data_IF_105746147179
#
_entry.id   IF_105746147179
#
_cell.length_a   1.000
_cell.length_b   1.000
_cell.length_c   1.000
_cell.angle_alpha   90.00
_cell.angle_beta   90.00
_cell.angle_gamma   90.00
#
_symmetry.space_group_name_H-M   'P 1'
#
loop_
_entity.id
_entity.type
_entity.pdbx_description
1 polymer ?
#
# COMPACT_ATOMS: atom_id res chain seq x y z
N UNK A 1 5.13 -7.06 17.88
CA UNK A 1 6.14 -7.51 18.03
C UNK A 1 7.39 -6.45 17.73
N UNK A 2 7.37 -5.75 17.17
CA UNK A 2 8.73 -4.78 16.60
C UNK A 2 9.87 -3.88 17.75
N UNK A 3 8.63 -3.02 18.57
CA UNK A 3 9.04 -1.72 19.17
C UNK A 3 10.28 -3.34 20.25
N UNK A 4 9.66 -3.61 21.27
CA UNK A 4 10.40 -4.23 22.32
C UNK A 4 11.51 -5.32 21.95
N UNK A 5 11.57 -6.25 20.40
CA UNK A 5 12.79 -6.61 20.24
C UNK A 5 13.48 -5.53 19.72
N UNK A 6 13.13 -4.68 19.40
CA UNK A 6 14.63 -3.58 19.02
C UNK A 6 14.94 -3.00 19.96
N UNK A 7 13.98 -2.61 21.34
CA UNK A 7 14.89 -2.83 22.12
C UNK A 7 16.17 -3.45 22.74
N UNK A 8 15.35 -4.32 22.45
CA UNK A 8 16.19 -5.89 23.31
C UNK A 8 17.71 -5.82 22.05
N UNK A 9 17.17 -5.48 21.02
CA UNK A 9 18.48 -5.86 20.34
C UNK A 9 19.28 -4.56 20.33
N UNK A 10 19.27 -3.42 21.05
CA UNK A 10 20.08 -2.34 21.36
C UNK A 10 20.47 -2.44 22.11
N UNK A 11 20.22 -3.14 23.50
CA UNK A 11 20.93 -4.11 24.68
C UNK A 11 21.78 -4.48 24.23
N UNK A 12 22.07 -5.39 23.31
CA UNK A 12 23.15 -6.59 22.89
C UNK A 12 23.87 -5.42 21.84
N UNK A 13 23.59 -4.64 20.75
CA UNK A 13 23.88 -4.82 19.53
C UNK A 13 24.70 -3.37 19.50
N UNK A 14 26.39 -3.35 19.27
CA UNK A 14 26.66 -2.31 19.97
C UNK A 14 26.77 -0.93 18.37
N UNK A 15 26.54 -1.20 17.58
CA UNK A 15 26.57 -0.65 16.56
C UNK A 15 25.13 0.40 16.69
N UNK A 16 24.02 -0.45 17.17
CA UNK A 16 23.11 0.36 16.83
C UNK A 16 23.22 1.42 18.24
N UNK A 17 23.55 0.87 19.22
CA UNK A 17 24.21 1.88 20.56
C UNK A 17 25.33 2.96 20.06
N UNK A 18 26.01 2.51 19.33
CA UNK A 18 27.01 3.77 18.80
C UNK A 18 26.15 4.90 18.04
N UNK A 19 25.21 4.14 16.64
CA UNK A 19 24.27 5.25 16.08
C UNK A 19 23.47 6.05 16.79
N UNK A 20 22.54 5.35 17.96
CA UNK A 20 21.76 6.38 19.11
C UNK A 20 22.87 7.11 19.56
N UNK A 21 23.64 7.01 20.02
CA UNK A 21 24.56 7.67 21.11
C UNK A 21 24.54 7.92 22.54
N UNK A 22 23.72 5.70 22.38
CA UNK A 22 24.35 5.22 23.98
C UNK A 22 25.28 4.67 24.33
N UNK A 23 26.37 4.90 25.66
CA UNK A 23 27.16 4.55 26.34
C UNK A 23 26.89 2.96 26.49
N UNK A 24 28.52 2.11 26.38
CA UNK A 24 27.68 0.99 26.47
C UNK A 24 27.45 0.72 27.86
N UNK A 25 27.69 1.48 29.11
CA UNK A 25 27.50 1.76 30.50
C UNK A 25 25.93 2.30 31.10
N UNK A 26 25.48 2.50 29.73
CA UNK A 26 24.51 3.29 29.99
C UNK A 26 22.92 2.63 29.46
N UNK A 27 21.99 2.76 30.86
CA UNK A 27 20.77 2.01 30.91
C UNK A 27 19.83 2.81 29.68
N UNK A 28 19.26 1.64 28.54
CA UNK A 28 18.45 1.75 27.71
C UNK A 28 16.94 2.50 28.36
N UNK A 29 16.35 3.41 27.38
CA UNK A 29 14.82 3.42 28.01
C UNK A 29 13.96 2.37 27.67
N UNK A 30 13.33 2.03 28.99
CA UNK A 30 11.84 0.73 28.37
C UNK A 30 11.50 1.17 26.86
N UNK A 31 10.84 0.24 26.60
CA UNK A 31 10.30 0.26 25.37
C UNK A 31 8.78 0.88 25.50
N UNK A 32 8.38 0.69 26.88
CA UNK A 32 6.85 1.56 26.74
C UNK A 32 7.39 3.04 26.97
N UNK A 33 9.00 3.78 27.14
CA UNK A 33 8.83 5.29 26.93
C UNK A 33 9.22 5.38 25.43
N UNK A 34 9.62 4.42 25.16
CA UNK A 34 9.61 5.08 23.57
C UNK A 34 8.41 5.00 23.13
N UNK A 35 7.45 3.70 22.90
CA UNK A 35 5.86 3.90 22.32
C UNK A 35 5.40 4.69 23.01
N UNK A 36 5.22 5.23 23.84
CA UNK A 36 4.59 6.40 24.12
C UNK A 36 5.07 7.89 23.37
N UNK A 37 6.34 8.22 24.03
CA UNK A 37 6.77 8.99 22.98
C UNK A 37 6.79 9.24 21.00
N UNK A 38 7.16 7.87 20.98
CA UNK A 38 6.50 7.75 19.60
C UNK A 38 5.06 8.06 19.23
N UNK A 39 4.25 7.73 19.70
CA UNK A 39 2.93 8.37 19.28
C UNK A 39 2.60 9.51 19.86
N UNK A 40 2.90 10.46 20.72
CA UNK A 40 2.71 11.56 21.19
C UNK A 40 3.30 12.48 20.19
N UNK A 41 4.76 12.07 20.09
CA UNK A 41 5.75 13.34 18.59
C UNK A 41 5.20 13.39 17.84
N UNK A 42 5.33 11.70 17.13
CA UNK A 42 5.11 11.56 15.84
C UNK A 42 4.05 11.17 15.02
N UNK A 43 3.02 10.41 16.04
CA UNK A 43 1.57 10.53 15.31
C UNK A 43 1.08 11.61 14.71
N UNK A 44 0.51 11.53 13.39
CA UNK A 44 -0.04 12.17 12.59
C UNK A 44 1.28 13.45 11.91
N UNK A 45 2.80 12.62 11.97
CA UNK A 45 3.47 13.57 11.08
C UNK A 45 4.18 12.50 9.59
N UNK A 46 4.59 13.21 8.86
CA UNK A 46 5.18 12.82 7.41
C UNK A 46 6.78 12.42 7.70
N UNK A 47 6.71 12.72 8.84
CA UNK A 47 8.70 12.69 9.59
C UNK A 47 9.29 11.30 8.57
N UNK A 48 8.86 10.17 9.08
CA UNK A 48 9.17 9.33 8.86
C UNK A 48 9.59 8.52 6.93
N UNK A 49 8.36 9.66 6.30
CA UNK A 49 8.64 9.33 4.92
C UNK A 49 9.34 10.37 4.68
N UNK A 50 9.60 11.75 5.18
CA UNK A 50 10.68 12.46 4.68
C UNK A 50 11.77 12.41 5.13
N UNK A 51 11.84 11.34 6.26
CA UNK A 51 13.37 11.08 6.39
C UNK A 51 13.76 9.54 5.55
N UNK A 52 12.76 8.52 4.78
CA UNK A 52 12.81 7.76 3.87
C UNK A 52 13.17 8.29 2.55
N UNK A 53 12.17 9.10 1.94
CA UNK A 53 12.64 9.66 1.29
C UNK A 53 14.15 10.69 0.45
N UNK A 54 14.83 11.14 1.87
CA UNK A 54 15.94 11.82 1.78
C UNK A 54 16.91 10.63 1.55
N UNK A 55 16.99 9.51 2.46
CA UNK A 55 18.15 8.92 2.11
C UNK A 55 17.90 8.09 0.89
N UNK A 56 16.41 7.65 0.14
CA UNK A 56 16.48 6.99 -0.91
C UNK A 56 16.68 8.22 -1.99
N UNK A 57 16.91 9.39 -1.97
CA UNK A 57 17.59 10.36 -2.69
C UNK A 57 18.83 10.13 -2.60
N UNK A 58 19.57 10.52 -1.68
CA UNK A 58 21.12 9.94 -1.60
C UNK A 58 21.59 8.66 -2.00
N UNK A 59 20.79 7.84 -2.04
CA UNK A 59 21.17 6.26 -2.97
C UNK A 59 20.74 6.44 -4.47
N UNK A 60 19.42 7.09 -4.81
CA UNK A 60 19.79 7.40 -5.91
C UNK A 60 21.29 8.42 -6.80
N UNK A 61 21.46 9.20 -5.98
CA UNK A 61 22.85 10.41 -6.18
C UNK A 61 24.05 9.53 -6.43
N UNK A 62 24.20 8.08 -5.57
CA UNK A 62 25.03 7.47 -5.53
C UNK A 62 24.94 6.14 -6.86
N UNK A 63 23.78 6.54 -7.84
CA UNK A 63 23.71 5.68 -9.00
C UNK A 63 23.22 3.99 -8.12
N UNK A 64 22.67 3.70 -6.72
CA UNK A 64 22.41 2.45 -6.07
C UNK A 64 21.09 1.98 -6.39
N UNK A 65 20.03 2.94 -6.70
CA UNK A 65 18.60 3.30 -7.33
C UNK A 65 18.74 3.30 -8.75
N UNK A 66 17.72 2.42 -9.42
CA UNK A 66 17.47 2.67 -10.48
C UNK A 66 15.69 2.78 -10.56
N UNK A 67 14.88 4.06 -10.91
CA UNK A 67 13.91 4.32 -10.64
C UNK A 67 13.09 4.05 -12.12
N UNK A 68 13.43 3.71 -13.24
CA UNK A 68 13.83 3.12 -14.57
C UNK A 68 12.70 1.93 -14.75
N UNK A 69 12.74 1.08 -13.78
CA UNK A 69 11.66 0.19 -13.86
C UNK A 69 11.03 -0.32 -11.99
N UNK A 70 9.73 -0.26 -12.13
CA UNK A 70 9.19 -0.41 -10.96
C UNK A 70 8.63 -1.81 -10.56
N UNK A 71 8.78 -2.43 -9.55
CA UNK A 71 7.86 -3.78 -9.80
C UNK A 71 6.84 -3.54 -8.69
N UNK A 72 5.74 -3.61 -9.24
CA UNK A 72 4.79 -3.25 -8.16
C UNK A 72 4.11 -4.79 -7.31
N UNK A 73 3.84 -5.01 -6.11
CA UNK A 73 3.35 -6.21 -5.63
C UNK A 73 2.86 -5.69 -4.63
N UNK A 74 1.43 -6.73 -3.63
CA UNK A 74 0.51 -6.76 -2.79
C UNK A 74 0.80 -8.22 -2.06
N UNK A 75 1.18 -7.69 -0.73
CA UNK A 75 1.41 -8.50 0.27
C UNK A 75 0.41 -8.19 2.11
N UNK A 76 0.03 -9.64 1.89
CA UNK A 76 -1.18 -9.43 3.54
C UNK A 76 -0.83 -9.50 4.42
N UNK A 77 -1.02 -8.33 5.50
CA UNK A 77 -0.62 -8.80 6.88
C UNK A 77 -1.48 -8.58 7.92
N UNK A 78 -1.66 -9.74 8.61
CA UNK A 78 -2.60 -10.03 9.52
C UNK A 78 -2.65 -9.14 10.47
N UNK A 79 -4.00 -8.69 10.70
CA UNK A 79 -4.16 -7.19 12.00
C UNK A 79 -4.38 -8.15 13.04
N UNK A 80 -3.73 -7.02 14.41
CA UNK A 80 -3.85 -7.84 15.39
C UNK A 80 -5.57 -7.72 16.31
N UNK A 81 -6.30 -8.23 15.50
CA UNK A 81 -7.88 -8.07 15.83
C UNK A 81 -8.23 -9.67 15.68
N UNK A 82 -9.66 -9.91 16.28
CA UNK A 82 -10.15 -10.97 16.89
C UNK A 82 -11.55 -11.11 15.28
N UNK A 83 -11.28 -12.00 14.42
CA UNK A 83 -11.93 -12.32 13.46
C UNK A 83 -13.83 -12.55 13.94
N UNK A 84 -13.82 -12.76 15.47
CA UNK A 84 -15.39 -12.62 15.61
C UNK A 84 -15.69 -11.49 16.54
N UNK A 85 -15.01 -10.41 16.62
CA UNK A 85 -15.45 -9.13 17.38
C UNK A 85 -15.43 -7.99 15.85
N UNK A 86 -16.61 -8.52 15.82
CA UNK A 86 -16.80 -6.94 14.32
C UNK A 86 -18.19 -6.72 14.73
N UNK A 87 -18.58 -5.04 14.03
CA UNK A 87 -20.11 -5.21 13.70
C UNK A 87 -19.96 -4.77 12.07
N UNK A 88 -21.25 -5.02 11.69
CA UNK A 88 -21.89 -5.04 10.58
C UNK A 88 -22.08 -3.75 9.65
N UNK A 89 -21.61 -2.91 9.28
CA UNK A 89 -21.65 -1.50 8.21
C UNK A 89 -21.63 -1.87 7.32
N UNK A 90 -23.09 -0.96 6.65
CA UNK A 90 -23.68 -0.65 5.40
C UNK A 90 -22.65 0.36 5.03
N UNK A 91 -21.69 0.07 3.77
CA UNK A 91 -20.69 1.05 3.26
C UNK A 91 -21.58 1.52 1.59
N UNK A 92 -21.75 2.44 1.55
CA UNK A 92 -21.57 3.03 0.19
C UNK A 92 -20.90 2.41 -0.46
N UNK A 93 -21.24 1.34 -1.90
CA UNK A 93 -19.89 1.36 -2.18
C UNK A 93 -19.29 2.35 -3.60
N UNK A 94 -18.25 2.97 -3.16
CA UNK A 94 -18.06 4.20 -4.26
C UNK A 94 -17.80 2.62 -5.59
N UNK A 95 -18.83 3.67 -6.50
CA UNK A 95 -19.02 3.14 -7.76
C UNK A 95 -17.90 3.48 -8.32
N UNK A 96 -17.66 2.74 -9.41
CA UNK A 96 -16.06 2.63 -9.86
C UNK A 96 -16.09 3.18 -11.09
N UNK A 97 -16.04 4.82 -10.40
CA UNK A 97 -16.15 5.80 -11.69
C UNK A 97 -15.49 5.46 -13.09
N UNK A 98 -14.10 4.62 -12.76
CA UNK A 98 -13.29 4.88 -13.88
C UNK A 98 -13.77 3.24 -14.65
N UNK A 99 -15.24 2.38 -13.89
CA UNK A 99 -15.53 1.27 -14.82
C UNK A 99 -16.36 1.91 -15.61
N UNK A 100 -17.20 2.92 -15.27
CA UNK A 100 -18.23 3.88 -15.88
C UNK A 100 -17.59 4.53 -17.03
N UNK A 101 -16.26 5.23 -16.75
CA UNK A 101 -15.74 5.61 -18.32
C UNK A 101 -15.67 4.86 -19.07
N UNK A 102 -15.09 3.92 -18.94
CA UNK A 102 -14.56 2.84 -19.69
C UNK A 102 -15.79 1.95 -20.53
N UNK A 103 -16.84 1.77 -19.79
CA UNK A 103 -17.80 1.35 -20.25
C UNK A 103 -18.57 2.15 -21.14
N UNK A 104 -19.06 3.61 -20.84
CA UNK A 104 -18.94 4.54 -21.89
C UNK A 104 -18.38 4.69 -23.36
N UNK A 105 -16.77 4.47 -22.85
CA UNK A 105 -15.62 4.24 -24.55
C UNK A 105 -16.18 2.99 -25.16
N UNK A 106 -16.00 1.96 -24.50
CA UNK A 106 -16.44 1.04 -25.24
C UNK A 106 -17.70 0.87 -25.74
N UNK A 107 -18.81 1.67 -25.58
CA UNK A 107 -19.92 1.61 -26.21
C UNK A 107 -19.93 2.79 -27.11
N UNK A 108 -19.31 3.49 -26.82
CA UNK A 108 -18.84 4.62 -28.24
C UNK A 108 -18.29 3.66 -29.29
N UNK A 109 -16.97 3.18 -28.90
CA UNK A 109 -16.32 2.36 -29.96
C UNK A 109 -17.33 1.34 -30.33
N UNK A 110 -18.11 0.53 -29.68
CA UNK A 110 -19.12 -0.02 -30.45
C UNK A 110 -20.76 0.38 -31.09
N UNK A 111 -21.11 1.58 -30.65
CA UNK A 111 -21.58 2.08 -31.72
C UNK A 111 -20.88 2.84 -33.14
N UNK A 112 -19.37 3.07 -32.87
CA UNK A 112 -18.80 3.49 -34.19
C UNK A 112 -18.69 2.51 -35.10
N UNK A 113 -18.79 1.22 -34.67
CA UNK A 113 -18.52 0.01 -35.21
C UNK A 113 -20.36 -1.11 -35.43
N UNK A 114 -21.07 -0.21 -35.46
CA UNK A 114 -22.41 -0.55 -35.26
C UNK A 114 -22.95 -1.96 -34.08
N UNK A 115 -22.35 -1.92 -33.83
CA UNK A 115 -22.63 -3.33 -32.52
C UNK A 115 -23.78 -2.28 -31.53
N UNK A 116 -24.50 -2.80 -30.64
CA UNK A 116 -25.45 -3.08 -29.69
C UNK A 116 -24.46 -2.30 -28.38
N UNK A 117 -24.71 -1.75 -27.84
CA UNK A 117 -24.17 -1.41 -26.70
C UNK A 117 -24.22 -1.99 -24.87
N UNK A 118 -23.33 -2.49 -24.73
CA UNK A 118 -23.40 -3.44 -23.36
C UNK A 118 -24.12 -3.36 -22.62
N UNK A 119 -25.16 -4.40 -22.00
CA UNK A 119 -26.24 -4.26 -20.86
C UNK A 119 -25.33 -3.37 -19.76
N UNK A 120 -25.55 -2.38 -19.06
CA UNK A 120 -25.48 -2.19 -17.83
C UNK A 120 -25.12 -3.58 -16.95
N UNK A 121 -24.03 -3.12 -15.79
CA UNK A 121 -23.93 -4.16 -14.81
C UNK A 121 -24.68 -3.48 -13.34
N UNK A 122 -25.56 -4.33 -13.13
CA UNK A 122 -26.51 -3.86 -11.73
C UNK A 122 -25.51 -4.03 -10.89
N UNK A 123 -24.74 -2.96 -10.20
CA UNK A 123 -24.08 -3.27 -9.13
C UNK A 123 -25.11 -2.52 -7.76
N UNK A 124 -25.03 -3.36 -6.71
CA UNK A 124 -25.41 -2.70 -6.14
C UNK A 124 -24.78 -1.94 -4.85
N UNK A 125 -25.35 -0.65 -4.64
CA UNK A 125 -24.85 0.24 -4.12
C UNK A 125 -24.32 0.46 -2.63
N UNK A 126 -24.74 -0.26 -1.97
CA UNK A 126 -24.79 -0.94 -0.89
C UNK A 126 -23.91 -2.24 -0.58
N UNK A 127 -22.86 -2.27 0.03
CA UNK A 127 -22.13 -3.34 0.58
C UNK A 127 -22.08 -3.52 1.97
N UNK A 128 -22.33 -4.59 2.69
CA UNK A 128 -22.11 -5.16 4.46
C UNK A 128 -20.87 -5.49 3.90
N UNK A 129 -19.98 -4.31 5.46
CA UNK A 129 -18.40 -5.11 5.09
C UNK A 129 -18.52 -4.89 6.99
N UNK A 130 -17.62 -5.63 7.48
CA UNK A 130 -17.21 -6.05 8.98
C UNK A 130 -15.98 -5.20 9.32
N UNK A 131 -16.63 -4.85 10.17
CA UNK A 131 -15.84 -3.52 11.12
C UNK A 131 -15.21 -4.04 11.88
N UNK A 132 -13.90 -4.70 12.69
CA UNK A 132 -13.24 -4.86 13.57
C UNK A 132 -13.94 -3.72 14.51
N UNK A 133 -13.90 -4.43 15.74
CA UNK A 133 -14.46 -3.43 16.83
C UNK A 133 -12.80 -2.90 17.23
N UNK A 134 -11.97 -4.00 17.56
CA UNK A 134 -10.21 -3.59 17.87
C UNK A 134 -9.76 -2.69 16.73
N UNK A 135 -9.69 -2.68 15.74
CA UNK A 135 -8.98 -1.94 14.88
C UNK A 135 -10.21 -1.89 13.94
N UNK A 136 -10.40 -0.41 13.87
CA UNK A 136 -11.27 -0.21 12.07
C UNK A 136 -11.46 -0.17 11.23
N UNK A 137 -9.74 0.24 10.89
CA UNK A 137 -8.84 0.42 9.72
C UNK A 137 -8.64 -1.04 9.20
N UNK A 138 -8.31 -1.83 9.87
CA UNK A 138 -8.22 -3.54 9.12
C UNK A 138 -9.40 -3.83 8.28
N UNK A 139 -9.04 -4.39 7.37
CA UNK A 139 -10.17 -4.99 6.14
C UNK A 139 -10.12 -6.41 6.37
N UNK A 140 -11.87 -6.49 6.43
CA UNK A 140 -12.14 -8.02 6.61
C UNK A 140 -11.92 -9.05 5.21
N UNK A 141 -10.87 -9.94 5.24
CA UNK A 141 -9.83 -10.67 4.36
C UNK A 141 -10.26 -12.41 4.25
N UNK A 142 -10.06 -13.21 2.97
CA UNK A 142 -10.30 -14.24 3.22
C UNK A 142 -9.66 -14.71 2.17
N UNK A 143 -8.35 -15.64 3.20
CA UNK A 143 -7.28 -15.92 2.82
C UNK A 143 -7.15 -17.37 1.89
N UNK A 144 -7.52 -17.58 0.69
CA UNK A 144 -8.00 -18.90 0.12
C UNK A 144 -9.27 -19.22 0.41
N UNK A 145 -9.72 -19.92 0.36
CA UNK A 145 -11.14 -20.91 1.00
C UNK A 145 -11.32 -20.65 2.06
N UNK A 146 -9.98 -21.14 3.20
CA UNK A 146 -10.66 -21.46 4.67
C UNK A 146 -10.09 -20.33 5.83
N UNK A 147 -9.39 -19.53 5.52
CA UNK A 147 -8.98 -18.51 6.74
C UNK A 147 -9.54 -16.99 6.53
N UNK A 148 -10.91 -16.88 7.62
CA UNK A 148 -11.08 -15.65 7.88
C UNK A 148 -10.49 -14.75 8.55
N UNK A 149 -9.71 -13.67 8.49
CA UNK A 149 -8.96 -13.27 9.17
C UNK A 149 -9.05 -11.30 9.01
N UNK A 150 -9.02 -10.67 9.98
CA UNK A 150 -8.84 -9.22 9.77
C UNK A 150 -7.13 -8.51 9.32
N UNK A 151 -7.09 -7.88 8.54
CA UNK A 151 -5.92 -8.00 6.81
C UNK A 151 -5.75 -6.05 6.73
N UNK A 152 -4.48 -5.96 6.54
CA UNK A 152 -4.00 -4.85 6.10
C UNK A 152 -3.12 -5.47 4.61
N UNK A 153 -3.58 -5.11 3.52
CA UNK A 153 -2.70 -4.86 1.90
C UNK A 153 -1.81 -4.42 2.28
N UNK A 154 -0.10 -4.71 1.92
CA UNK A 154 0.98 -3.82 1.94
C UNK A 154 0.80 -3.56 0.32
N UNK A 155 1.07 -2.80 -0.40
CA UNK A 155 1.67 -2.29 -1.99
C UNK A 155 2.65 -1.37 -1.79
N UNK A 156 3.88 -2.55 -2.56
CA UNK A 156 5.17 -2.09 -2.02
C UNK A 156 5.87 -1.51 -4.11
N UNK A 157 6.45 -1.04 -4.43
CA UNK A 157 6.86 -0.61 -5.72
C UNK A 157 8.45 -0.54 -5.14
N UNK A 158 9.05 -1.79 -5.96
CA UNK A 158 10.58 -1.74 -6.15
C UNK A 158 11.39 -1.20 -6.63
N UNK A 159 12.10 -1.43 -6.76
CA UNK A 159 13.55 -1.02 -7.94
C UNK A 159 13.92 -2.89 -8.30
N UNK A 160 14.82 -3.10 -9.83
CA UNK A 160 15.14 -4.32 -9.98
C UNK A 160 16.14 -4.55 -9.08
N UNK A 161 16.97 -3.55 -8.05
CA UNK A 161 17.93 -3.99 -7.11
C UNK A 161 17.49 -4.18 -5.97
N UNK A 162 15.75 -4.01 -6.01
CA UNK A 162 14.98 -4.22 -4.42
C UNK A 162 15.30 -3.12 -3.51
N UNK A 163 15.51 -1.81 -3.91
CA UNK A 163 15.14 -0.98 -2.99
C UNK A 163 13.34 -0.63 -3.59
N UNK A 164 13.09 -0.08 -2.34
CA UNK A 164 11.26 0.31 -2.42
C UNK A 164 11.81 1.69 -2.47
N UNK A 165 10.72 2.07 -3.53
CA UNK A 165 10.58 3.28 -4.23
C UNK A 165 9.33 4.12 -3.40
N UNK A 166 7.95 3.07 -3.09
CA UNK A 166 7.08 3.66 -2.56
C UNK A 166 5.91 2.72 -1.74
N UNK A 167 5.29 2.72 -0.90
CA UNK A 167 4.62 2.32 -0.54
C UNK A 167 3.19 2.62 0.22
N UNK A 168 2.22 1.72 -0.47
CA UNK A 168 0.63 2.43 0.24
C UNK A 168 0.49 1.22 1.18
N UNK A 169 0.07 1.61 2.30
CA UNK A 169 -0.94 0.43 2.99
C UNK A 169 -2.12 0.67 2.89
N UNK A 170 -3.42 -0.11 2.39
CA UNK A 170 -4.74 -0.15 2.65
C UNK A 170 -5.16 -1.30 3.45
N UNK A 171 -6.74 -1.07 3.92
CA UNK A 171 -7.85 -2.08 4.35
C UNK A 171 -7.81 -3.55 3.38
N UNK A 172 -7.46 -4.49 3.63
CA UNK A 172 -7.33 -5.78 2.65
C UNK A 172 -8.66 -5.84 1.94
N UNK A 173 -9.99 -5.49 2.36
CA UNK A 173 -10.76 -5.74 1.82
C UNK A 173 -11.14 -4.91 0.20
N UNK A 174 -9.64 -3.71 -0.20
CA UNK A 174 -9.90 -3.10 -0.76
C UNK A 174 -9.13 -3.97 -1.76
N UNK A 175 -9.19 -3.68 -3.05
CA UNK A 175 -8.80 -4.31 -4.43
C UNK A 175 -8.05 -3.57 -4.93
N UNK A 176 -6.68 -4.27 -4.76
CA UNK A 176 -5.25 -3.90 -5.34
C UNK A 176 -5.47 -2.87 -6.80
N UNK A 177 -6.39 -3.08 -7.89
CA UNK A 177 -6.47 -2.26 -8.48
C UNK A 177 -7.13 -0.80 -8.43
N UNK A 178 -7.44 -0.68 -7.60
CA UNK A 178 -8.00 0.46 -6.55
C UNK A 178 -6.59 1.39 -6.33
N UNK A 179 -5.70 0.67 -5.64
CA UNK A 179 -4.32 1.31 -5.11
C UNK A 179 -2.97 1.59 -6.00
N UNK A 180 -3.45 0.76 -7.17
CA UNK A 180 -2.18 0.77 -7.86
C UNK A 180 -2.25 2.55 -8.21
N UNK A 181 -3.17 3.43 -8.79
CA UNK A 181 -2.83 4.74 -9.14
C UNK A 181 -2.43 5.57 -8.03
N UNK A 182 -2.86 5.29 -6.95
CA UNK A 182 -2.24 5.96 -5.88
C UNK A 182 -0.78 5.76 -5.27
N UNK A 183 -0.27 4.19 -5.58
CA UNK A 183 0.96 4.09 -5.32
C UNK A 183 1.94 4.66 -6.62
N UNK A 184 1.14 4.61 -7.98
CA UNK A 184 2.16 5.09 -9.12
C UNK A 184 2.31 6.48 -9.18
N UNK A 185 1.28 7.14 -8.59
CA UNK A 185 1.58 8.72 -8.20
C UNK A 185 2.57 9.03 -7.47
N UNK A 186 2.32 8.35 -6.08
CA UNK A 186 3.39 8.23 -5.27
C UNK A 186 4.96 8.43 -5.65
N UNK A 187 4.50 7.58 -6.57
CA UNK A 187 6.51 6.84 -7.00
C UNK A 187 6.79 8.15 -8.11
N UNK A 188 5.83 8.60 -8.78
CA UNK A 188 6.29 9.80 -9.79
C UNK A 188 6.43 10.97 -9.54
N UNK A 189 5.81 11.14 -8.37
CA UNK A 189 5.61 12.64 -7.81
C UNK A 189 7.31 12.67 -6.64
N UNK A 190 7.36 11.95 -6.25
CA UNK A 190 8.53 11.50 -4.91
C UNK A 190 9.95 11.00 -5.54
N UNK A 191 9.82 9.99 -6.63
CA UNK A 191 10.91 9.65 -6.88
C UNK A 191 11.42 10.05 -7.95
N UNK A 192 10.50 9.30 -9.10
CA UNK A 192 10.98 10.01 -10.64
C UNK A 192 9.77 8.92 -11.54
N UNK A 193 9.78 9.50 -12.84
CA UNK A 193 8.13 8.64 -13.81
C UNK A 193 9.18 7.25 -14.25
N UNK A 194 8.86 6.00 -13.73
CA UNK A 194 9.38 4.66 -14.35
C UNK A 194 9.05 4.86 -15.93
N UNK A 195 9.94 4.02 -16.36
CA UNK A 195 9.93 3.83 -18.02
C UNK A 195 8.82 2.72 -17.94
N UNK A 196 9.05 1.72 -17.32
CA UNK A 196 8.75 0.46 -17.01
C UNK A 196 7.91 -0.10 -16.01
N UNK A 197 6.84 -0.77 -16.20
CA UNK A 197 6.29 -1.36 -14.55
C UNK A 197 5.72 -2.57 -14.72
N UNK A 198 6.43 -3.62 -13.83
CA UNK A 198 6.00 -5.01 -13.63
C UNK A 198 4.82 -5.44 -12.75
N UNK A 199 3.65 -5.57 -12.75
CA UNK A 199 2.84 -6.05 -11.90
C UNK A 199 2.12 -7.53 -11.99
N UNK A 200 1.98 -7.80 -10.04
CA UNK A 200 1.19 -8.66 -10.67
C UNK A 200 -0.19 -9.42 -11.37
N UNK A 201 -0.53 -10.62 -11.42
CA UNK A 201 -2.11 -10.29 -11.81
C UNK A 201 -2.74 -10.12 -10.88
N UNK A 202 -3.29 -9.58 -9.85
CA UNK A 202 -4.07 -8.84 -9.08
C UNK A 202 -4.29 -7.31 -9.77
N UNK A 203 -2.90 -6.83 -10.57
CA UNK A 203 -3.11 -5.90 -11.12
C UNK A 203 -3.16 -5.66 -12.20
N UNK A 204 -3.90 -6.76 -13.28
CA UNK A 204 -4.25 -7.08 -14.56
C UNK A 204 -5.40 -6.46 -15.15
N UNK A 205 -5.50 -5.26 -14.82
CA UNK A 205 -6.85 -4.78 -15.66
C UNK A 205 -6.89 -3.58 -16.39
N UNK A 206 -7.87 -4.10 -17.41
CA UNK A 206 -8.01 -2.52 -18.87
C UNK A 206 -7.84 -1.31 -18.19
N UNK A 207 -8.30 -1.26 -17.09
CA UNK A 207 -8.09 0.28 -16.76
C UNK A 207 -6.81 1.04 -16.31
N UNK A 208 -5.65 -0.33 -15.80
CA UNK A 208 -4.44 0.03 -15.08
C UNK A 208 -3.44 0.30 -16.60
N UNK A 209 -3.90 -0.94 -17.57
CA UNK A 209 -3.47 -0.73 -18.99
C UNK A 209 -3.37 0.38 -20.02
N UNK A 210 -4.86 1.08 -19.81
CA UNK A 210 -5.15 2.41 -20.49
C UNK A 210 -4.45 3.58 -20.17
N UNK A 211 -4.12 3.39 -18.44
CA UNK A 211 -3.78 4.61 -17.75
C UNK A 211 -2.13 4.41 -17.97
N UNK A 212 -1.57 3.56 -17.96
CA UNK A 212 0.04 3.56 -18.20
C UNK A 212 0.12 3.77 -19.56
N UNK A 213 -0.53 3.25 -20.69
CA UNK A 213 -0.42 3.51 -21.72
C UNK A 213 -0.51 5.33 -21.93
N UNK A 214 -1.43 6.53 -20.91
CA UNK A 214 -1.62 7.20 -21.40
C UNK A 214 -0.52 8.20 -21.00
N UNK A 215 0.03 7.49 -19.66
CA UNK A 215 1.62 7.61 -18.98
C UNK A 215 2.49 7.40 -19.59
N UNK A 216 2.60 7.06 -21.04
CA UNK A 216 3.29 6.13 -21.91
C UNK A 216 4.79 5.34 -21.30
N UNK A 217 3.66 4.58 -20.20
CA UNK A 217 4.79 3.97 -19.75
C UNK A 217 4.60 2.22 -19.78
N UNK A 218 5.47 1.28 -20.34
CA UNK A 218 5.70 0.26 -20.53
C UNK A 218 5.50 -0.77 -19.58
N UNK A 219 3.95 -1.60 -19.62
CA UNK A 219 3.45 -2.78 -18.75
C UNK A 219 4.20 -4.23 -19.34
#
# INVERSE_FOLDING_TARGET
>A
RSMRETIKRIETDVAYRWFIGYGFSEKIPHFSTFSKNYERRFHDTDLFETIFYRILRQAMDLGLVDPSVAFIDSTHVKANANKKKFVKKIVRKETRAYQEQLDQEINADREANGKKPLKPRQCSEEREIKESTTDPESGYFVKGERERLFAYGFHTACDRNGFVLGTVVEPANIHDSQVFTTLFQQVKERVAKPHTVAVDAGYKTPVIAKFLHEENVRP
#
